data_IF_747595752872
#
_entry.id   IF_747595752872
#
_cell.length_a   1.000
_cell.length_b   1.000
_cell.length_c   1.000
_cell.angle_alpha   90.00
_cell.angle_beta   90.00
_cell.angle_gamma   90.00
#
_symmetry.space_group_name_H-M   'P 1'
#
loop_
_entity.id
_entity.type
_entity.pdbx_description
1 polymer ?
#
# COMPACT_ATOMS: atom_id res chain seq x y z
N UNK A 1 3.44 -24.33 -1.42
CA UNK A 1 3.64 -24.84 -2.48
C UNK A 1 3.47 -23.60 -3.12
N UNK A 2 2.44 -22.90 -2.91
CA UNK A 2 2.64 -21.61 -3.82
C UNK A 2 3.69 -20.17 -3.62
N UNK A 3 4.11 -20.47 -2.53
CA UNK A 3 5.19 -19.63 -2.69
C UNK A 3 6.59 -19.62 -3.28
N UNK A 4 6.95 -21.13 -3.23
CA UNK A 4 8.00 -21.87 -3.88
C UNK A 4 7.50 -21.59 -5.68
N UNK A 5 6.55 -21.98 -5.63
CA UNK A 5 6.25 -21.73 -7.16
C UNK A 5 6.38 -19.89 -7.67
N UNK A 6 5.85 -18.99 -7.24
CA UNK A 6 5.57 -17.84 -7.19
C UNK A 6 7.39 -17.47 -7.42
N UNK A 7 8.24 -18.06 -6.43
CA UNK A 7 10.03 -17.56 -6.63
C UNK A 7 10.24 -18.39 -7.71
N UNK A 8 10.23 -19.64 -8.26
CA UNK A 8 10.48 -20.37 -9.07
C UNK A 8 10.34 -19.36 -10.58
N UNK A 9 8.57 -19.13 -10.38
CA UNK A 9 8.32 -18.10 -11.67
C UNK A 9 9.22 -17.10 -11.97
N UNK A 10 9.53 -16.32 -10.82
CA UNK A 10 10.09 -15.17 -11.02
C UNK A 10 11.75 -15.33 -10.99
N UNK A 11 12.16 -16.37 -10.87
CA UNK A 11 13.87 -16.89 -11.25
C UNK A 11 13.89 -17.20 -12.31
N UNK A 12 13.04 -17.95 -12.93
CA UNK A 12 12.96 -18.19 -14.20
C UNK A 12 12.70 -16.84 -15.53
N UNK A 13 12.54 -16.06 -14.78
CA UNK A 13 11.74 -15.10 -15.51
C UNK A 13 12.48 -13.87 -15.52
N UNK A 14 13.43 -13.80 -14.45
CA UNK A 14 14.88 -12.48 -14.22
C UNK A 14 15.57 -12.63 -15.53
N UNK A 15 16.32 -13.65 -16.18
CA UNK A 15 16.76 -13.23 -17.60
C UNK A 15 16.54 -12.81 -18.74
N UNK A 16 14.92 -12.96 -18.75
CA UNK A 16 14.15 -12.72 -19.62
C UNK A 16 14.14 -10.87 -19.50
N UNK A 17 13.93 -10.26 -17.85
CA UNK A 17 13.49 -8.91 -17.72
C UNK A 17 15.08 -8.46 -17.90
N UNK A 18 15.89 -8.88 -17.55
CA UNK A 18 17.43 -8.25 -17.78
C UNK A 18 17.59 -7.79 -19.06
N UNK A 19 17.12 -9.05 -20.05
CA UNK A 19 17.43 -8.87 -21.44
C UNK A 19 16.60 -7.65 -21.59
N UNK A 20 15.25 -7.47 -21.74
CA UNK A 20 14.71 -6.42 -21.98
C UNK A 20 15.10 -5.38 -21.33
N UNK A 21 15.17 -5.04 -20.63
CA UNK A 21 15.57 -4.04 -19.78
C UNK A 21 16.96 -2.90 -20.65
N UNK A 22 17.99 -3.58 -20.73
CA UNK A 22 18.83 -3.69 -21.88
C UNK A 22 18.75 -3.55 -23.12
N UNK A 23 17.79 -4.15 -23.94
CA UNK A 23 17.28 -4.25 -25.12
C UNK A 23 16.16 -2.66 -24.74
N UNK A 24 15.33 -2.48 -24.05
CA UNK A 24 14.90 -0.85 -23.70
C UNK A 24 15.90 0.34 -23.94
N UNK A 25 16.85 0.23 -23.14
CA UNK A 25 17.93 1.52 -23.24
C UNK A 25 18.56 1.23 -24.33
N UNK A 26 18.68 0.28 -24.86
CA UNK A 26 19.52 0.75 -26.06
C UNK A 26 18.49 0.99 -27.42
N UNK A 27 17.66 0.67 -27.06
CA UNK A 27 16.32 1.12 -28.23
C UNK A 27 15.58 2.56 -28.03
N UNK A 28 15.85 3.18 -26.65
CA UNK A 28 15.20 4.55 -26.23
C UNK A 28 16.58 5.30 -25.90
N UNK A 29 17.52 5.02 -26.41
CA UNK A 29 18.83 5.64 -26.51
C UNK A 29 19.08 6.97 -27.53
N UNK A 30 19.31 8.28 -26.94
CA UNK A 30 19.48 9.21 -27.98
C UNK A 30 20.70 8.96 -28.64
N UNK A 31 21.52 8.15 -28.67
CA UNK A 31 22.37 7.92 -29.39
C UNK A 31 22.38 7.07 -30.39
N UNK A 32 21.23 6.32 -30.44
CA UNK A 32 20.82 4.98 -31.49
C UNK A 32 19.64 5.52 -32.55
N UNK A 33 19.97 6.03 -33.93
CA UNK A 33 19.19 6.43 -34.88
C UNK A 33 18.27 5.72 -34.77
N UNK A 34 18.02 4.13 -34.43
CA UNK A 34 17.01 3.80 -34.30
C UNK A 34 15.85 4.35 -33.37
N UNK A 35 16.11 4.87 -32.16
CA UNK A 35 15.46 5.81 -31.10
C UNK A 35 14.62 6.13 -31.83
N UNK A 36 14.18 6.69 -33.19
CA UNK A 36 13.80 8.03 -33.88
C UNK A 36 12.63 7.34 -34.87
N UNK A 37 12.96 6.13 -34.89
CA UNK A 37 11.81 5.23 -36.09
C UNK A 37 10.87 4.46 -35.00
N UNK A 38 9.69 4.44 -36.26
CA UNK A 38 8.46 3.52 -35.32
C UNK A 38 8.86 2.51 -35.10
N UNK A 39 9.41 1.45 -35.62
CA UNK A 39 10.13 0.43 -35.24
C UNK A 39 10.57 0.63 -33.93
N UNK A 40 12.01 1.31 -33.80
CA UNK A 40 12.64 1.27 -32.53
C UNK A 40 11.96 1.95 -31.26
N UNK A 41 10.72 2.27 -31.76
CA UNK A 41 9.90 2.99 -30.22
C UNK A 41 9.22 2.00 -29.97
N UNK A 42 8.60 0.78 -31.10
CA UNK A 42 7.84 -0.03 -30.72
C UNK A 42 8.50 -1.48 -30.35
N UNK A 43 9.51 -1.58 -30.26
CA UNK A 43 10.74 -2.50 -29.81
C UNK A 43 10.64 -2.06 -28.32
N UNK A 44 11.43 -0.50 -27.82
CA UNK A 44 11.49 0.06 -26.41
C UNK A 44 10.43 -0.24 -25.70
N UNK A 45 9.06 -0.07 -26.35
CA UNK A 45 7.55 -0.05 -26.23
C UNK A 45 7.37 -1.47 -25.16
N UNK A 46 7.65 -2.55 -26.34
CA UNK A 46 7.50 -3.81 -25.90
C UNK A 46 8.01 -4.44 -24.51
N UNK A 47 9.29 -3.81 -24.50
CA UNK A 47 10.63 -3.79 -23.67
C UNK A 47 10.23 -3.74 -22.37
N UNK A 48 9.78 -2.46 -22.03
CA UNK A 48 9.34 -2.01 -21.00
C UNK A 48 8.06 -3.02 -20.63
N UNK A 49 7.01 -3.07 -21.10
CA UNK A 49 5.82 -3.31 -21.14
C UNK A 49 6.22 -5.24 -20.44
N UNK A 50 6.74 -5.66 -20.85
CA UNK A 50 7.75 -6.95 -20.67
C UNK A 50 7.92 -6.84 -19.08
N UNK A 51 8.62 -5.86 -18.95
CA UNK A 51 10.14 -5.81 -17.75
C UNK A 51 8.80 -5.23 -16.71
N UNK A 52 7.80 -4.28 -16.88
CA UNK A 52 6.96 -4.23 -16.10
C UNK A 52 6.01 -5.11 -15.33
N UNK A 53 5.62 -6.06 -16.37
CA UNK A 53 5.05 -7.09 -15.72
C UNK A 53 5.72 -8.05 -15.27
N UNK A 54 7.53 -8.39 -15.17
CA UNK A 54 7.87 -9.14 -14.84
C UNK A 54 8.05 -8.81 -13.95
N UNK A 55 8.85 -7.58 -13.27
CA UNK A 55 9.37 -7.27 -12.33
C UNK A 55 8.78 -7.44 -10.94
N UNK A 56 9.80 -7.57 -9.32
CA UNK A 56 9.24 -7.06 -8.35
C UNK A 56 9.03 -6.24 -8.69
N UNK A 57 7.63 -5.60 -7.47
CA UNK A 57 7.97 -4.45 -6.38
C UNK A 57 8.01 -4.15 -5.37
N UNK A 58 8.53 -3.80 -4.60
CA UNK A 58 8.65 -3.45 -3.63
C UNK A 58 7.94 -2.24 -2.87
N UNK A 59 8.67 -1.55 -1.49
CA UNK A 59 7.71 -0.53 -0.94
C UNK A 59 7.71 0.57 -2.07
N UNK A 60 7.02 1.36 -2.18
CA UNK A 60 7.07 2.70 -3.12
C UNK A 60 7.75 3.84 -2.00
N UNK A 61 8.35 5.42 -2.87
CA UNK A 61 8.72 5.68 -1.59
C UNK A 61 7.62 6.62 -1.61
N UNK A 62 7.39 7.68 -0.36
CA UNK A 62 6.62 8.53 -0.33
C UNK A 62 6.49 10.15 -1.39
N UNK A 63 7.31 10.20 -1.45
CA UNK A 63 7.95 11.02 -2.76
C UNK A 63 7.02 12.40 -2.20
N UNK A 64 7.20 12.38 -0.66
CA UNK A 64 6.36 14.11 -0.23
C UNK A 64 7.61 14.71 0.41
N UNK A 65 8.22 15.74 -0.31
CA UNK A 65 9.06 16.43 -0.23
C UNK A 65 8.78 18.02 0.31
N UNK A 66 7.65 18.43 -0.18
CA UNK A 66 6.90 19.95 0.98
C UNK A 66 5.58 19.63 0.37
N UNK A 67 4.86 20.96 0.99
CA UNK A 67 3.48 21.15 0.75
C UNK A 67 3.37 22.45 0.56
N UNK A 68 2.28 22.62 -0.06
CA UNK A 68 1.99 24.37 0.05
C UNK A 68 1.06 24.78 1.07
N UNK A 69 1.70 26.08 2.11
CA UNK A 69 0.88 26.80 2.74
C UNK A 69 0.71 28.23 2.75
N UNK A 70 -0.03 28.69 2.52
CA UNK A 70 -0.37 30.20 3.14
C UNK A 70 0.51 30.80 0.79
N UNK A 71 0.46 30.17 0.21
CA UNK A 71 1.14 30.07 -1.33
C UNK A 71 2.96 29.83 -1.13
N UNK A 72 2.86 29.13 0.23
CA UNK A 72 4.68 29.16 -0.09
C UNK A 72 5.12 27.44 0.25
N UNK A 73 5.81 27.15 -0.55
CA UNK A 73 6.43 25.70 -0.41
C UNK A 73 6.98 25.67 1.29
N UNK A 74 6.81 24.28 1.67
CA UNK A 74 7.30 24.12 3.21
C UNK A 74 7.21 23.52 2.95
N UNK A 75 8.98 22.77 3.42
CA UNK A 75 9.37 21.09 3.41
C UNK A 75 8.82 20.64 4.51
N UNK A 76 8.69 18.98 3.80
CA UNK A 76 8.21 17.99 4.72
C UNK A 76 9.32 17.04 5.18
N UNK A 77 9.73 16.85 6.25
CA UNK A 77 10.10 15.42 6.46
C UNK A 77 9.25 13.98 7.21
N UNK A 78 9.54 12.75 6.44
CA UNK A 78 9.00 11.77 7.59
C UNK A 78 9.94 11.07 8.69
N UNK A 79 9.21 11.40 9.17
CA UNK A 79 9.84 10.85 10.93
C UNK A 79 9.19 9.24 11.36
N UNK A 80 9.92 8.20 11.87
CA UNK A 80 9.08 7.42 13.11
C UNK A 80 9.35 7.62 13.79
N UNK A 81 8.02 8.15 14.34
CA UNK A 81 7.60 8.78 16.09
C UNK A 81 7.14 7.17 17.05
N UNK A 82 6.79 6.22 16.67
CA UNK A 82 6.45 5.02 16.94
C UNK A 82 6.50 3.84 16.32
N UNK A 83 7.44 2.87 16.64
CA UNK A 83 7.72 1.95 16.18
C UNK A 83 7.27 0.50 16.99
N UNK A 84 6.72 -0.35 16.38
CA UNK A 84 6.26 -1.58 16.80
C UNK A 84 6.85 -2.81 15.46
N UNK A 85 6.86 -4.21 15.54
CA UNK A 85 7.08 -5.23 14.94
C UNK A 85 5.90 -5.15 13.93
N UNK A 86 4.92 -4.96 13.89
CA UNK A 86 4.16 -5.15 12.70
C UNK A 86 3.61 -3.61 11.87
N UNK A 87 3.58 -2.97 12.75
CA UNK A 87 3.48 -1.04 12.26
C UNK A 87 4.15 -0.22 12.51
N UNK A 88 4.69 0.97 11.72
CA UNK A 88 5.28 1.86 12.68
C UNK A 88 4.71 2.99 12.44
N UNK A 89 4.63 4.24 13.49
CA UNK A 89 3.33 5.26 13.36
C UNK A 89 4.44 5.99 12.86
N UNK A 90 3.89 6.84 11.78
CA UNK A 90 5.19 7.72 10.76
C UNK A 90 4.13 9.56 10.78
N UNK A 91 5.12 10.32 10.72
CA UNK A 91 4.79 11.63 10.98
C UNK A 91 5.84 12.29 10.01
N UNK A 92 4.69 13.10 9.27
CA UNK A 92 4.88 13.73 8.07
C UNK A 92 4.99 15.42 8.82
N UNK A 93 6.38 15.32 9.21
CA UNK A 93 6.47 16.65 10.03
C UNK A 93 7.20 18.18 8.75
N UNK A 94 6.30 19.43 8.86
CA UNK A 94 6.51 20.34 7.89
C UNK A 94 7.19 21.49 8.84
N UNK A 95 8.37 21.86 8.61
CA UNK A 95 8.91 23.40 8.95
C UNK A 95 8.20 24.66 8.29
N UNK A 96 7.63 24.35 9.28
CA UNK A 96 6.60 25.78 9.61
C UNK A 96 7.95 27.32 10.14
N UNK A 97 9.14 27.38 9.99
CA UNK A 97 9.86 28.07 10.83
C UNK A 97 9.70 28.97 10.04
N UNK A 98 9.37 29.28 8.53
CA UNK A 98 9.34 30.43 7.88
C UNK A 98 7.62 31.08 7.82
N UNK A 99 6.77 30.41 8.30
CA UNK A 99 5.48 30.98 8.32
C UNK A 99 5.65 32.23 9.41
N UNK A 100 4.32 32.54 9.21
CA UNK A 100 3.70 33.44 10.31
C UNK A 100 3.78 33.21 11.82
N UNK A 101 4.36 34.14 12.64
CA UNK A 101 4.10 32.76 14.17
C UNK A 101 2.79 33.05 14.72
N UNK A 102 1.91 34.33 14.42
CA UNK A 102 0.39 33.85 14.67
C UNK A 102 -0.45 32.74 13.83
N UNK A 103 -0.07 31.72 13.50
CA UNK A 103 -0.61 30.61 12.49
C UNK A 103 -0.92 29.97 14.26
N UNK A 104 -1.94 29.25 14.35
CA UNK A 104 -2.69 28.64 15.28
C UNK A 104 -2.06 27.19 15.06
N UNK A 105 -1.45 26.38 15.73
CA UNK A 105 -1.27 24.96 15.83
C UNK A 105 -2.78 24.24 15.13
N UNK A 106 -2.11 23.21 13.93
CA UNK A 106 -3.01 22.38 12.96
C UNK A 106 -3.79 21.46 13.55
N UNK A 107 -4.80 21.00 13.47
CA UNK A 107 -5.05 19.61 14.44
C UNK A 107 -4.25 18.66 13.79
N UNK A 108 -4.00 17.40 14.77
CA UNK A 108 -3.77 16.35 14.21
C UNK A 108 -4.84 15.40 13.55
N UNK A 109 -4.00 14.78 12.62
CA UNK A 109 -4.69 13.51 11.83
C UNK A 109 -4.32 12.45 11.86
N UNK A 110 -4.72 11.23 12.12
CA UNK A 110 -4.25 10.13 12.24
C UNK A 110 -4.65 9.41 10.91
N UNK A 111 -3.97 9.09 9.99
CA UNK A 111 -4.84 8.46 8.71
C UNK A 111 -4.42 7.00 8.67
N UNK A 112 -5.16 6.02 8.80
CA UNK A 112 -4.99 4.20 9.27
C UNK A 112 -4.94 3.75 7.97
N UNK A 113 -4.23 3.60 7.41
CA UNK A 113 -3.79 3.01 6.06
C UNK A 113 -4.66 1.51 5.89
N UNK A 114 -4.78 1.23 4.69
CA UNK A 114 -5.62 -0.64 4.76
C UNK A 114 -4.38 -1.42 5.20
N UNK A 115 -4.90 -2.11 6.11
CA UNK A 115 -4.12 -4.15 5.98
C UNK A 115 -4.38 -4.82 4.76
N UNK A 116 -4.32 -4.62 3.88
CA UNK A 116 -5.13 -5.18 2.74
C UNK A 116 -4.36 -5.59 1.74
N UNK A 117 -3.08 -5.70 2.18
CA UNK A 117 -1.69 -6.22 0.63
C UNK A 117 -1.01 -5.00 0.11
N UNK A 118 -1.96 -3.69 0.38
CA UNK A 118 -0.84 -2.54 -0.13
C UNK A 118 -0.17 -2.08 0.94
N UNK A 119 0.73 -1.02 0.17
CA UNK A 119 1.46 -0.09 1.63
C UNK A 119 0.64 0.72 1.36
N UNK A 120 1.29 1.20 2.62
CA UNK A 120 0.38 2.68 3.49
C UNK A 120 0.94 3.94 2.16
N UNK A 121 1.88 3.83 1.08
CA UNK A 121 1.86 4.73 -0.01
C UNK A 121 0.26 4.80 -0.63
N UNK A 122 -0.35 3.65 -0.44
CA UNK A 122 -1.82 3.84 -0.87
C UNK A 122 -2.30 5.28 -1.05
N UNK A 123 -2.11 5.45 0.29
CA UNK A 123 -3.10 6.75 1.17
C UNK A 123 -2.39 8.08 0.52
N UNK A 124 -1.14 8.10 -0.07
CA UNK A 124 -0.03 9.38 -0.25
C UNK A 124 -0.93 10.29 -0.64
N UNK A 125 -1.59 10.15 -1.90
CA UNK A 125 -3.14 11.36 -2.10
C UNK A 125 -3.88 11.76 -1.07
N UNK A 126 -4.35 10.82 -0.12
CA UNK A 126 -4.84 12.00 1.03
C UNK A 126 -3.70 12.39 1.87
N UNK A 127 -2.50 12.04 1.85
CA UNK A 127 -1.86 12.73 2.93
C UNK A 127 -1.04 13.85 2.08
N UNK A 128 -1.14 14.28 0.97
CA UNK A 128 -1.15 15.13 0.14
C UNK A 128 -1.75 16.45 0.42
N UNK A 129 -3.44 16.20 0.07
CA UNK A 129 -4.26 16.90 0.56
C UNK A 129 -4.71 17.48 2.01
N UNK A 130 -3.97 16.65 2.47
CA UNK A 130 -4.15 16.59 4.48
C UNK A 130 -3.07 17.40 4.81
N UNK A 131 -1.87 17.63 3.95
CA UNK A 131 -1.04 18.31 5.20
C UNK A 131 -0.81 20.17 4.68
N UNK A 132 -1.76 20.38 4.19
CA UNK A 132 -1.41 21.90 4.03
C UNK A 132 -2.05 22.46 5.65
N UNK A 133 -3.30 21.94 5.60
CA UNK A 133 -3.71 22.08 6.72
C UNK A 133 -4.11 21.47 8.02
N UNK A 134 -3.62 20.14 8.04
CA UNK A 134 -3.32 19.04 9.26
C UNK A 134 -1.65 18.28 9.50
N UNK A 135 -1.71 18.66 11.17
CA UNK A 135 -0.52 17.55 11.52
C UNK A 135 -0.65 16.36 11.38
N UNK A 136 0.00 15.34 10.23
CA UNK A 136 -0.60 14.65 9.75
C UNK A 136 0.63 13.35 10.14
N UNK A 137 0.16 11.83 10.62
CA UNK A 137 0.32 10.57 11.26
C UNK A 137 -0.41 9.54 10.16
N UNK A 138 0.57 8.41 10.23
CA UNK A 138 0.59 7.43 9.34
C UNK A 138 0.66 6.26 9.65
N UNK A 139 -0.33 5.16 9.78
CA UNK A 139 0.12 3.49 10.07
C UNK A 139 1.06 3.53 9.04
N UNK A 140 2.30 2.70 8.86
CA UNK A 140 3.23 2.25 8.10
C UNK A 140 3.17 0.79 8.13
N UNK A 141 2.55 -0.14 8.10
CA UNK A 141 2.39 -1.68 8.15
C UNK A 141 3.83 -2.25 7.11
N UNK A 142 4.08 -3.17 7.96
CA UNK A 142 5.78 -3.79 7.47
C UNK A 142 5.22 -5.02 7.11
N UNK A 143 5.75 -5.34 6.26
CA UNK A 143 5.33 -6.66 5.51
C UNK A 143 5.90 -8.20 6.47
N UNK A 144 4.57 -8.52 6.69
CA UNK A 144 5.04 -9.95 7.40
C UNK A 144 5.68 -11.02 6.97
N UNK A 145 6.06 -10.98 5.73
CA UNK A 145 7.53 -11.94 5.50
C UNK A 145 8.79 -11.83 5.94
N UNK A 146 9.43 -10.07 6.37
CA UNK A 146 10.31 -9.76 6.59
C UNK A 146 10.05 -9.80 8.65
N UNK A 147 9.20 -10.18 9.18
CA UNK A 147 8.69 -10.33 10.93
C UNK A 147 9.61 -11.88 11.35
N UNK A 148 10.57 -11.94 12.13
CA UNK A 148 10.55 -13.30 12.68
C UNK A 148 9.74 -13.74 13.42
N UNK A 149 9.14 -15.34 12.85
CA UNK A 149 7.98 -15.87 13.49
C UNK A 149 8.04 -15.79 15.34
N UNK A 150 9.26 -15.83 15.48
CA UNK A 150 9.49 -15.20 16.81
C UNK A 150 8.75 -14.16 17.54
N UNK A 151 8.31 -13.61 16.86
CA UNK A 151 7.35 -11.96 17.10
C UNK A 151 6.54 -12.54 18.01
N UNK A 152 6.12 -13.69 17.69
CA UNK A 152 4.47 -13.75 17.95
C UNK A 152 3.33 -13.74 16.44
N UNK A 153 1.97 -13.78 16.89
CA UNK A 153 1.17 -13.50 15.76
C UNK A 153 0.65 -12.11 15.90
N UNK A 154 -0.45 -11.89 14.99
CA UNK A 154 -0.92 -10.74 14.95
C UNK A 154 -2.17 -10.60 14.27
N UNK A 155 -3.41 -10.50 14.91
CA UNK A 155 -4.81 -10.44 14.94
C UNK A 155 -5.31 -9.50 14.64
N UNK A 156 -6.60 -9.21 14.43
CA UNK A 156 -7.71 -8.15 14.85
C UNK A 156 -7.76 -7.40 15.86
N UNK A 157 -7.70 -8.13 16.70
CA UNK A 157 -7.90 -8.11 18.43
C UNK A 157 -6.33 -6.96 18.66
N UNK A 158 -5.17 -7.47 18.29
CA UNK A 158 -3.76 -6.85 18.39
C UNK A 158 -3.85 -5.45 17.58
N UNK A 159 -4.67 -5.38 16.37
CA UNK A 159 -5.04 -4.51 15.49
C UNK A 159 -5.88 -3.37 16.13
N UNK A 160 -6.75 -3.57 16.71
CA UNK A 160 -7.59 -3.07 17.80
C UNK A 160 -7.06 -2.46 18.54
N UNK A 161 -6.16 -2.87 19.74
CA UNK A 161 -5.49 -2.54 20.65
C UNK A 161 -4.06 -1.54 20.11
N UNK A 162 -3.64 -2.02 18.83
CA UNK A 162 -2.57 -1.14 18.47
C UNK A 162 -3.01 0.20 17.96
N UNK A 163 -4.64 0.06 17.22
CA UNK A 163 -4.91 1.39 16.90
C UNK A 163 -5.45 2.22 18.19
N UNK A 164 -5.26 1.72 19.54
CA UNK A 164 -6.13 2.91 20.86
C UNK A 164 -4.46 3.21 21.23
N UNK A 165 -3.32 2.14 20.98
CA UNK A 165 -1.91 2.68 21.24
C UNK A 165 -1.86 4.07 20.67
N UNK A 166 -1.67 3.99 19.34
CA UNK A 166 -1.44 5.01 18.40
C UNK A 166 -2.27 6.21 19.02
N UNK A 167 -3.72 6.42 19.44
CA UNK A 167 -4.55 7.41 19.88
C UNK A 167 -4.27 7.74 20.97
N UNK A 168 -3.98 7.45 22.32
CA UNK A 168 -2.83 7.53 23.13
C UNK A 168 -1.76 8.13 23.14
N UNK A 169 -0.96 7.93 21.87
CA UNK A 169 0.07 8.64 21.31
C UNK A 169 -0.36 10.03 21.10
N UNK A 170 -1.03 9.99 20.33
CA UNK A 170 -1.68 11.64 19.49
C UNK A 170 -2.08 12.08 20.68
N UNK A 171 -2.83 11.64 21.57
CA UNK A 171 -3.55 12.78 22.62
C UNK A 171 -4.90 12.57 22.17
N UNK A 172 -5.74 13.59 23.46
CA UNK A 172 -7.10 13.68 22.92
C UNK A 172 -7.88 14.74 21.85
N UNK A 173 -6.94 15.56 21.39
CA UNK A 173 -7.59 16.62 20.08
C UNK A 173 -7.22 16.02 18.98
N UNK A 174 -6.78 14.83 18.91
CA UNK A 174 -6.37 14.37 17.21
C UNK A 174 -7.58 13.47 16.55
N UNK A 175 -7.42 13.59 15.31
CA UNK A 175 -8.74 13.43 14.39
C UNK A 175 -8.66 11.96 13.99
N UNK A 176 -8.68 10.74 13.57
CA UNK A 176 -8.74 9.63 13.16
C UNK A 176 -9.55 9.45 11.68
N UNK A 177 -8.75 9.31 10.85
CA UNK A 177 -9.46 8.66 9.15
C UNK A 177 -8.87 8.24 8.88
N UNK A 178 -10.40 6.89 8.80
CA UNK A 178 -9.89 5.05 8.59
C UNK A 178 -9.88 4.94 7.17
N UNK A 179 -9.58 4.60 6.05
CA UNK A 179 -10.06 4.31 4.88
C UNK A 179 -9.51 2.74 4.39
N UNK A 180 -10.73 2.42 3.63
CA UNK A 180 -10.98 1.48 3.55
C UNK A 180 -11.32 0.15 4.63
N UNK A 181 -10.73 -0.81 4.59
CA UNK A 181 -10.70 -2.01 5.52
C UNK A 181 -10.30 -1.69 7.21
N UNK A 182 -9.92 -0.82 7.23
CA UNK A 182 -9.31 -0.44 8.59
C UNK A 182 -10.48 0.39 9.39
N UNK A 183 -11.59 0.42 8.71
CA UNK A 183 -12.46 1.29 9.33
C UNK A 183 -12.91 0.32 10.19
N UNK A 184 -13.38 -1.31 10.52
CA UNK A 184 -14.05 -1.68 10.92
C UNK A 184 -12.98 -2.06 12.59
N UNK A 185 -11.35 -1.52 12.64
CA UNK A 185 -10.63 -2.11 13.57
C UNK A 185 -11.25 -0.09 14.47
N UNK A 186 -10.70 0.49 13.78
CA UNK A 186 -10.69 2.13 14.15
C UNK A 186 -12.29 1.74 14.75
N UNK A 187 -13.49 2.02 14.19
CA UNK A 187 -14.42 1.73 14.99
C UNK A 187 -14.57 0.73 16.48
N UNK A 188 -14.29 -0.39 16.01
CA UNK A 188 -14.01 -1.03 17.22
C UNK A 188 -12.91 -0.63 18.23
N UNK A 189 -11.78 0.11 18.48
CA UNK A 189 -11.20 0.72 19.08
C UNK A 189 -11.78 2.15 19.91
N UNK A 190 -12.11 2.76 18.60
CA UNK A 190 -12.92 3.66 19.52
C UNK A 190 -14.22 3.24 20.45
N UNK A 191 -14.87 2.19 20.08
CA UNK A 191 -16.01 1.71 20.90
C UNK A 191 -15.56 1.35 21.89
N UNK A 192 -14.51 0.92 22.34
CA UNK A 192 -14.24 0.11 23.62
C UNK A 192 -13.26 1.35 24.72
N UNK A 193 -13.13 2.21 23.57
CA UNK A 193 -12.57 3.42 24.73
C UNK A 193 -13.69 4.54 25.03
N UNK A 194 -14.95 4.47 24.18
CA UNK A 194 -16.28 4.91 24.44
C UNK A 194 -16.42 4.07 25.88
N UNK A 195 -16.57 2.85 25.71
CA UNK A 195 -16.73 1.84 26.62
C UNK A 195 -16.85 1.98 28.20
N UNK A 196 -14.94 2.29 28.25
CA UNK A 196 -14.87 2.15 29.12
C UNK A 196 -14.05 3.30 29.55
N UNK A 197 -14.94 5.20 28.99
CA UNK A 197 -14.94 6.36 29.76
C UNK A 197 -13.36 6.68 29.55
N UNK A 198 -12.56 6.45 28.22
CA UNK A 198 -11.33 6.84 28.32
C UNK A 198 -11.22 8.09 28.07
N UNK A 199 -10.58 9.00 28.46
CA UNK A 199 -10.10 10.51 28.12
C UNK A 199 -9.65 10.62 27.01
N UNK A 200 -8.63 10.13 26.61
CA UNK A 200 -8.29 10.18 25.03
C UNK A 200 -8.73 9.68 23.64
N UNK A 201 -10.33 9.98 24.16
CA UNK A 201 -10.70 9.18 22.88
C UNK A 201 -10.54 10.56 21.74
N UNK A 202 -10.26 10.28 20.57
CA UNK A 202 -10.28 10.84 19.23
C UNK A 202 -11.56 12.02 19.20
N UNK A 203 -11.04 13.33 18.90
CA UNK A 203 -12.10 14.47 18.60
C UNK A 203 -13.07 13.68 17.88
N UNK A 204 -12.96 13.47 16.62
CA UNK A 204 -13.24 13.44 15.49
C UNK A 204 -13.19 11.84 14.62
N UNK A 205 -14.09 10.80 14.34
CA UNK A 205 -13.60 9.79 13.19
C UNK A 205 -14.23 9.73 11.90
N UNK A 206 -13.50 9.79 11.07
CA UNK A 206 -13.62 9.80 9.42
C UNK A 206 -13.79 8.47 8.84
N UNK A 207 -14.76 7.82 8.49
CA UNK A 207 -15.04 6.77 7.89
C UNK A 207 -15.07 6.25 6.23
N UNK A 208 -13.98 6.03 5.85
CA UNK A 208 -14.37 6.20 4.48
C UNK A 208 -14.51 4.51 3.60
N UNK A 209 -15.61 4.14 2.80
CA UNK A 209 -15.78 3.18 2.23
C UNK A 209 -15.21 1.61 2.58
N UNK A 210 -15.73 1.50 4.04
CA UNK A 210 -15.28 0.43 4.93
C UNK A 210 -16.13 -0.51 5.46
N UNK A 211 -16.17 -1.83 5.25
CA UNK A 211 -17.24 -2.58 5.80
C UNK A 211 -17.83 -2.84 7.03
N UNK A 212 -18.45 -1.45 7.59
CA UNK A 212 -19.08 -1.40 8.53
C UNK A 212 -20.24 -3.00 9.08
N UNK A 213 -21.09 -2.82 7.77
CA UNK A 213 -21.84 -4.63 8.09
C UNK A 213 -21.89 -4.80 6.42
N UNK A 214 -20.82 -5.96 6.31
CA UNK A 214 -20.82 -6.95 5.36
C UNK A 214 -21.73 -7.50 4.28
N UNK A 215 -23.06 -7.36 5.64
CA UNK A 215 -24.31 -7.98 4.76
C UNK A 215 -25.03 -7.14 3.96
N UNK A 216 -24.75 -6.06 3.99
CA UNK A 216 -25.30 -4.49 3.40
C UNK A 216 -24.35 -4.33 2.10
N UNK A 217 -24.95 -4.41 0.83
CA UNK A 217 -23.89 -4.32 -0.58
C UNK A 217 -22.88 -5.35 -0.33
N UNK A 218 -22.90 -6.25 -0.25
CA UNK A 218 -21.94 -7.63 -0.28
C UNK A 218 -20.85 -7.08 -1.63
N UNK A 219 -19.84 -7.02 -1.45
CA UNK A 219 -18.38 -7.18 -2.49
C UNK A 219 -18.49 -8.82 -2.96
N UNK A 220 -17.76 -8.85 -4.04
CA UNK A 220 -17.79 -10.58 -4.61
C UNK A 220 -16.65 -10.87 -3.65
N UNK A 221 -15.75 -10.47 -3.01
CA UNK A 221 -14.95 -10.90 -1.89
C UNK A 221 -15.33 -11.53 -0.64
N UNK A 222 -16.73 -10.87 -0.21
CA UNK A 222 -17.21 -11.42 0.86
C UNK A 222 -18.48 -12.04 0.54
N UNK A 223 -19.11 -11.89 -0.83
CA UNK A 223 -19.82 -13.16 -1.23
C UNK A 223 -18.62 -14.95 -1.41
N UNK A 224 -17.42 -14.79 -1.88
CA UNK A 224 -16.56 -15.64 -1.63
C UNK A 224 -16.62 -16.21 -0.32
N UNK A 225 -16.12 -15.71 0.27
CA UNK A 225 -16.19 -15.91 1.74
C UNK A 225 -16.88 -16.54 2.69
N UNK A 226 -17.89 -16.35 2.39
CA UNK A 226 -19.37 -16.96 3.00
C UNK A 226 -19.34 -18.24 2.15
N UNK A 227 -19.18 -18.19 0.94
CA UNK A 227 -19.36 -19.86 0.23
C UNK A 227 -18.03 -20.84 0.56
N UNK A 228 -16.98 -20.17 0.69
CA UNK A 228 -16.06 -21.08 0.61
C UNK A 228 -15.53 -21.66 2.17
N UNK A 229 -15.97 -20.90 3.73
CA UNK A 229 -15.60 -21.43 5.23
C UNK A 229 -14.10 -21.17 5.13
N UNK A 230 -13.86 -20.89 6.77
CA UNK A 230 -12.42 -20.60 7.03
C UNK A 230 -11.75 -21.59 6.90
N UNK A 231 -12.10 -22.33 6.59
CA UNK A 231 -10.86 -23.91 6.31
C UNK A 231 -10.48 -23.90 4.96
N UNK A 232 -11.11 -23.45 4.10
CA UNK A 232 -10.71 -23.24 2.78
C UNK A 232 -9.42 -22.35 2.59
N UNK A 233 -10.06 -21.54 2.77
CA UNK A 233 -8.62 -20.21 3.24
C UNK A 233 -7.37 -20.67 3.85
N UNK A 234 -7.33 -21.36 4.83
CA UNK A 234 -6.66 -21.70 5.92
C UNK A 234 -5.53 -22.88 4.80
N UNK A 235 -6.09 -23.47 4.02
CA UNK A 235 -5.36 -24.37 3.47
C UNK A 235 -5.35 -23.91 1.98
N UNK A 236 -6.00 -22.86 1.37
CA UNK A 236 -5.72 -22.95 0.02
C UNK A 236 -4.97 -21.33 -0.48
N UNK A 237 -4.99 -20.25 0.56
CA UNK A 237 -4.38 -19.27 0.40
C UNK A 237 -3.25 -18.77 1.52
N UNK A 238 -3.60 -19.47 2.87
CA UNK A 238 -2.28 -19.30 3.50
C UNK A 238 -0.98 -20.01 3.23
N UNK A 239 -0.14 -19.18 3.23
CA UNK A 239 1.04 -19.89 2.78
C UNK A 239 2.62 -19.59 4.00
N UNK A 240 3.26 -20.49 4.29
CA UNK A 240 4.33 -20.53 5.29
C UNK A 240 5.67 -19.51 4.32
N UNK A 241 6.65 -18.37 4.99
CA UNK A 241 7.25 -17.83 4.23
C UNK A 241 8.88 -18.52 4.26
N UNK A 242 9.39 -18.75 3.16
CA UNK A 242 10.50 -19.40 2.61
C UNK A 242 11.51 -19.61 2.99
N UNK A 243 12.76 -19.98 3.08
CA UNK A 243 13.83 -19.25 3.59
C UNK A 243 14.58 -18.52 2.02
N UNK A 244 15.48 -18.01 1.96
CA UNK A 244 15.86 -17.15 2.95
C UNK A 244 15.48 -16.07 4.21
N UNK A 245 13.96 -15.76 3.76
CA UNK A 245 13.10 -14.46 4.44
C UNK A 245 12.75 -14.51 6.04
N UNK A 246 13.35 -13.27 6.02
CA UNK A 246 13.78 -13.03 7.66
C UNK A 246 12.35 -13.61 8.67
N UNK A 247 10.99 -13.79 7.92
CA UNK A 247 9.90 -14.35 8.77
C UNK A 247 9.93 -15.32 7.99
N UNK A 248 10.68 -16.20 7.99
CA UNK A 248 10.81 -17.81 7.73
C UNK A 248 10.18 -18.70 8.32
N UNK A 249 8.70 -19.72 8.09
CA UNK A 249 7.81 -20.18 8.67
C UNK A 249 6.73 -19.48 9.16
N UNK A 250 6.82 -18.46 9.30
CA UNK A 250 5.24 -17.35 9.58
C UNK A 250 4.25 -17.93 8.21
N UNK A 251 3.23 -18.28 8.67
CA UNK A 251 1.87 -18.44 8.46
C UNK A 251 1.66 -16.70 7.50
N UNK A 252 1.73 -16.93 6.55
CA UNK A 252 1.03 -15.47 6.08
C UNK A 252 -0.03 -15.63 4.42
N UNK A 253 -0.64 -14.42 4.29
CA UNK A 253 -1.23 -14.39 2.70
C UNK A 253 -0.61 -13.61 2.31
N UNK A 254 -0.26 -14.60 1.27
CA UNK A 254 0.79 -13.75 0.47
C UNK A 254 0.47 -12.58 -0.38
N UNK A 255 1.35 -11.62 -0.21
CA UNK A 255 0.79 -10.30 -1.03
C UNK A 255 0.65 -10.73 -2.95
N UNK A 256 1.68 -11.67 -3.31
CA UNK A 256 0.93 -11.85 -4.76
C UNK A 256 -0.40 -12.86 -5.22
N UNK A 257 -0.98 -13.50 -3.73
CA UNK A 257 -1.75 -14.09 -4.11
C UNK A 257 -3.14 -13.39 -3.72
N UNK A 258 -3.25 -12.01 -3.24
CA UNK A 258 -4.37 -10.97 -3.02
C UNK A 258 -4.11 -10.32 -4.10
N UNK A 259 -3.06 -9.41 -4.91
CA UNK A 259 -3.00 -9.06 -6.30
C UNK A 259 -3.73 -9.89 -7.18
N UNK A 260 -3.07 -11.16 -7.37
CA UNK A 260 -3.98 -11.99 -8.22
C UNK A 260 -5.53 -12.01 -8.38
N UNK A 261 -6.25 -11.98 -7.19
CA UNK A 261 -7.58 -11.74 -6.60
C UNK A 261 -7.93 -10.74 -7.30
N UNK A 262 -7.41 -9.41 -7.24
CA UNK A 262 -7.73 -8.18 -6.78
C UNK A 262 -7.56 -8.31 -8.69
N UNK A 263 -6.33 -8.55 -9.71
CA UNK A 263 -6.51 -8.30 -10.99
C UNK A 263 -7.48 -8.89 -11.36
N UNK A 264 -7.65 -10.43 -11.08
CA UNK A 264 -8.93 -11.57 -11.75
C UNK A 264 -9.90 -10.74 -11.79
N UNK A 265 -10.24 -9.77 -10.94
CA UNK A 265 -12.08 -8.93 -10.52
C UNK A 265 -12.21 -8.41 -12.27
N UNK A 266 -11.19 -7.60 -12.85
CA UNK A 266 -11.02 -7.08 -13.61
C UNK A 266 -9.97 -7.13 -14.52
N UNK A 267 -9.82 -8.24 -15.31
CA UNK A 267 -8.39 -8.46 -16.13
C UNK A 267 -8.67 -7.93 -17.35
N UNK A 268 -9.80 -7.92 -18.02
CA UNK A 268 -9.86 -6.56 -19.36
C UNK A 268 -9.43 -5.33 -19.11
N UNK A 269 -9.61 -4.63 -18.28
CA UNK A 269 -9.49 -3.29 -17.80
C UNK A 269 -7.99 -3.41 -17.61
N UNK A 270 -7.31 -4.10 -16.62
CA UNK A 270 -5.88 -4.33 -16.78
C UNK A 270 -4.93 -4.66 -18.22
N UNK A 271 -5.17 -5.01 -18.85
CA UNK A 271 -4.50 -5.80 -20.37
C UNK A 271 -4.96 -4.62 -21.47
N UNK A 272 -6.06 -3.51 -21.24
CA UNK A 272 -6.53 -2.81 -21.95
C UNK A 272 -5.40 -1.33 -21.43
N UNK A 273 -5.19 -1.07 -20.12
CA UNK A 273 -4.54 -0.38 -19.61
C UNK A 273 -2.74 -0.83 -20.13
N UNK A 274 -2.16 -1.61 -20.10
CA UNK A 274 -1.00 -2.07 -20.57
C UNK A 274 -0.98 -1.93 -21.62
N UNK A 275 -2.07 -2.15 -23.07
CA UNK A 275 -2.11 -1.81 -24.26
C UNK A 275 -2.04 -0.38 -24.42
N UNK A 276 -2.24 0.26 -23.42
CA UNK A 276 -2.66 1.92 -23.66
C UNK A 276 -1.43 2.34 -23.25
N UNK A 277 -0.85 2.07 -22.53
CA UNK A 277 0.63 2.16 -22.04
C UNK A 277 1.80 1.85 -23.14
N UNK A 278 1.52 0.88 -24.12
CA UNK A 278 2.05 0.50 -25.15
C UNK A 278 2.42 1.13 -26.07
N UNK A 279 0.61 1.82 -26.63
CA UNK A 279 0.43 3.24 -27.62
C UNK A 279 0.91 4.14 -27.27
N UNK A 280 0.91 5.09 -25.73
CA UNK A 280 1.30 6.31 -25.43
C UNK A 280 2.95 5.97 -25.35
N UNK A 281 3.40 5.07 -25.50
CA UNK A 281 4.96 4.83 -25.42
C UNK A 281 5.38 4.80 -26.79
N UNK A 282 4.79 4.61 -27.69
CA UNK A 282 5.09 4.48 -29.37
C UNK A 282 4.52 5.74 -29.82
N UNK A 283 3.63 6.59 -29.32
CA UNK A 283 3.20 7.48 -29.34
C UNK A 283 4.34 8.98 -29.26
N UNK A 284 4.91 8.35 -28.22
CA UNK A 284 5.68 9.52 -27.33
C UNK A 284 4.89 10.44 -26.62
N UNK A 285 3.53 9.67 -25.94
CA UNK A 285 2.84 10.21 -25.10
C UNK A 285 3.59 10.29 -24.02
N UNK A 286 4.54 11.48 -23.40
CA UNK A 286 5.65 10.74 -22.22
C UNK A 286 4.15 11.10 -20.56
N UNK A 287 3.45 11.71 -20.62
CA UNK A 287 2.72 11.99 -19.31
C UNK A 287 1.70 11.11 -19.04
N UNK A 288 0.70 10.75 -20.24
CA UNK A 288 0.02 9.80 -20.02
C UNK A 288 0.90 8.12 -19.55
N UNK A 289 1.86 8.08 -20.60
CA UNK A 289 2.76 6.81 -20.33
C UNK A 289 3.57 6.96 -18.54
N UNK A 290 3.51 7.98 -17.60
CA UNK A 290 4.05 8.60 -16.52
C UNK A 290 2.93 8.17 -15.44
N UNK A 291 1.87 8.94 -15.72
CA UNK A 291 0.34 8.11 -15.04
C UNK A 291 0.39 7.01 -15.23
N UNK A 292 0.54 5.82 -16.51
CA UNK A 292 0.20 5.05 -15.68
C UNK A 292 1.04 4.02 -14.97
N UNK A 293 2.91 4.33 -14.90
CA UNK A 293 3.49 4.23 -14.14
C UNK A 293 3.18 4.15 -12.45
N UNK A 294 2.87 5.43 -12.30
CA UNK A 294 2.78 5.57 -11.26
C UNK A 294 1.70 4.96 -10.39
N UNK A 295 0.65 4.90 -11.51
CA UNK A 295 -0.69 3.86 -10.66
C UNK A 295 0.05 2.49 -10.50
N UNK A 296 0.13 1.90 -11.54
CA UNK A 296 1.04 0.31 -11.47
C UNK A 296 1.95 -0.09 -10.69
N UNK A 297 3.13 1.34 -10.29
CA UNK A 297 3.87 0.95 -9.60
C UNK A 297 3.37 1.02 -7.65
N UNK A 298 2.41 2.07 -7.53
CA UNK A 298 1.84 1.71 -6.25
C UNK A 298 0.88 0.18 -6.69
N UNK A 299 -0.11 0.34 -7.67
CA UNK A 299 -1.07 -0.90 -7.41
C UNK A 299 -0.29 -2.75 -7.22
N UNK A 300 1.00 -2.84 -8.50
CA UNK A 300 1.74 -4.22 -8.13
C UNK A 300 2.41 -3.72 -6.66
N UNK A 301 2.61 -3.06 -5.95
CA UNK A 301 3.19 -3.38 -5.14
C UNK A 301 2.66 -3.46 -3.55
N UNK A 302 2.94 -5.31 -3.28
CA UNK A 302 2.39 -5.25 -2.30
C UNK A 302 2.99 -5.92 -1.45
N UNK A 303 2.54 -6.47 0.04
CA UNK A 303 3.31 -7.14 0.67
C UNK A 303 2.59 -8.10 1.67
N UNK A 304 2.96 -9.38 2.25
CA UNK A 304 2.19 -10.34 3.08
C UNK A 304 1.50 -9.62 4.80
N UNK A 305 0.66 -10.63 4.61
CA UNK A 305 -0.65 -9.75 5.83
C UNK A 305 -0.03 -11.22 7.16
N UNK A 306 -0.09 -10.71 7.81
CA UNK A 306 -0.34 -11.95 8.81
C UNK A 306 -1.46 -12.69 9.00
N UNK A 307 -1.46 -14.34 8.86
CA UNK A 307 -2.65 -14.87 9.09
C UNK A 307 -4.02 -14.94 9.44
N UNK A 308 -3.22 -14.96 10.80
CA UNK A 308 -4.03 -14.76 11.77
C UNK A 308 -4.87 -13.38 11.80
N UNK A 309 -4.26 -12.20 11.40
CA UNK A 309 -4.95 -11.10 10.90
C UNK A 309 -6.34 -11.57 9.98
N UNK A 310 -5.90 -11.90 8.92
CA UNK A 310 -6.51 -12.57 7.34
C UNK A 310 -7.69 -13.18 8.00
N UNK A 311 -7.44 -14.56 8.67
CA UNK A 311 -8.64 -15.56 9.32
C UNK A 311 -9.83 -15.16 10.11
N UNK A 312 -9.24 -14.06 10.91
CA UNK A 312 -10.18 -13.47 12.22
C UNK A 312 -11.11 -12.34 11.30
N UNK A 313 -10.26 -11.84 10.22
CA UNK A 313 -11.11 -10.76 9.27
C UNK A 313 -12.25 -10.59 8.26
N UNK A 314 -11.79 -11.89 7.75
CA UNK A 314 -12.33 -12.92 6.96
C UNK A 314 -14.08 -13.41 7.91
#
# INVERSE_FOLDING_TARGET
>A
MLYHAYELTHATLAPFKAISEITQQISSSPLNPLSYTPMGRSVAASCEVLSRMTRRYGKPQWGIDDTTIDDKAVPVSIDTVMSTDFCNLIHFNRDLSGLKKTRKSDPKMLVVAPLSGHYATLVRGTVQALLPDHDVYVTDWCDARNIPAAVGSFDLDDNIDLMIDFMHFMGPDASVLAVCQPVVAVLAAVSLMAADDDPIQPHAIILMGGPVDARINPTKVNEHAESKGLSWFENNVISRVPFPMPGVMRKVYPGFAQLSGFMAMNIDRHMEAYMDLYNHLVEGDGDSADQHREFYDEYLSVMDLPAEFLLQTI
#
